data_IF_381731420921
#
_entry.id   IF_381731420921
#
_cell.length_a   1.000
_cell.length_b   1.000
_cell.length_c   1.000
_cell.angle_alpha   90.00
_cell.angle_beta   90.00
_cell.angle_gamma   90.00
#
_symmetry.space_group_name_H-M   'P 1'
#
loop_
_entity.id
_entity.type
_entity.pdbx_description
1 polymer ?
#
# COMPACT_ATOMS: atom_id res chain seq x y z
N UNK A 1 3.54 -16.84 0.92
CA UNK A 1 2.17 -17.20 1.39
C UNK A 1 1.86 -18.33 2.37
N UNK A 2 1.35 -18.05 3.36
CA UNK A 2 1.32 -19.28 4.16
C UNK A 2 0.51 -20.49 4.26
N UNK A 3 -0.48 -20.01 3.15
CA UNK A 3 -1.30 -21.13 3.01
C UNK A 3 -1.31 -21.96 2.16
N UNK A 4 -0.87 -22.33 0.70
CA UNK A 4 -0.38 -22.80 0.16
C UNK A 4 0.83 -24.09 1.30
N UNK A 5 1.48 -24.04 1.34
CA UNK A 5 2.52 -25.02 2.15
C UNK A 5 1.73 -25.88 3.25
N UNK A 6 0.69 -25.26 3.79
CA UNK A 6 -0.41 -26.01 4.68
C UNK A 6 -0.98 -26.95 3.76
N UNK A 7 -2.15 -26.67 2.88
CA UNK A 7 -2.55 -27.31 2.06
C UNK A 7 -1.83 -28.53 1.40
N UNK A 8 -0.45 -28.17 1.15
CA UNK A 8 0.78 -29.15 0.52
C UNK A 8 0.76 -29.97 1.47
N UNK A 9 1.26 -30.23 3.01
CA UNK A 9 0.98 -30.58 3.84
C UNK A 9 -0.31 -31.60 4.11
N UNK A 10 -1.02 -30.99 3.95
CA UNK A 10 -2.40 -31.65 4.44
C UNK A 10 -2.92 -33.08 3.29
N UNK A 11 -2.01 -32.35 2.13
CA UNK A 11 -2.43 -33.08 0.56
C UNK A 11 -1.53 -34.33 0.92
N UNK A 12 -0.13 -33.93 1.88
CA UNK A 12 0.69 -35.37 1.26
C UNK A 12 -0.01 -35.65 2.70
N UNK A 13 -0.35 -35.68 4.16
CA UNK A 13 -0.92 -36.88 4.83
C UNK A 13 -1.89 -37.07 4.62
N UNK A 14 -2.78 -36.67 3.07
CA UNK A 14 -3.85 -37.10 3.21
C UNK A 14 -3.60 -38.65 2.07
N UNK A 15 -2.28 -38.62 1.34
CA UNK A 15 -1.73 -39.60 0.76
C UNK A 15 -0.91 -39.05 -0.87
N UNK A 16 -1.66 -37.62 -0.99
CA UNK A 16 -1.43 -36.96 -2.13
C UNK A 16 0.09 -37.36 -2.36
N UNK A 17 0.73 -37.85 -3.86
CA UNK A 17 1.76 -37.73 -4.62
C UNK A 17 2.08 -36.75 -5.55
N UNK A 18 3.21 -36.08 -5.07
CA UNK A 18 3.81 -34.77 -6.06
C UNK A 18 2.94 -33.35 -5.92
N UNK A 19 2.65 -33.32 -4.57
CA UNK A 19 1.05 -32.38 -3.73
C UNK A 19 2.14 -30.94 -4.54
N UNK A 20 3.45 -30.55 -4.25
CA UNK A 20 3.92 -29.47 -4.77
C UNK A 20 3.84 -28.94 -5.79
N UNK A 21 4.23 -30.19 -6.85
CA UNK A 21 4.60 -30.06 -8.42
C UNK A 21 2.95 -29.49 -8.78
N UNK A 22 2.38 -30.39 -8.35
CA UNK A 22 0.61 -30.06 -8.97
C UNK A 22 0.12 -28.44 -8.53
N UNK A 23 0.16 -28.28 -7.81
CA UNK A 23 -0.23 -27.15 -6.68
C UNK A 23 0.48 -25.75 -7.88
N UNK A 24 1.67 -26.04 -7.64
CA UNK A 24 2.51 -24.95 -8.81
C UNK A 24 2.23 -24.82 -9.96
N UNK A 25 1.75 -26.20 -10.77
CA UNK A 25 1.42 -25.94 -12.36
C UNK A 25 -0.67 -25.72 -11.94
N UNK A 26 -0.82 -25.35 -10.90
CA UNK A 26 -2.43 -25.04 -10.58
C UNK A 26 -2.15 -23.17 -10.69
N UNK A 27 -1.26 -23.18 -9.92
CA UNK A 27 -1.21 -21.62 -9.35
C UNK A 27 -0.06 -21.18 -9.75
N UNK A 28 1.14 -21.18 -10.16
CA UNK A 28 2.36 -20.23 -10.63
C UNK A 28 1.48 -19.52 -12.54
N UNK A 29 2.67 -19.17 -12.71
CA UNK A 29 2.10 -18.25 -13.64
C UNK A 29 1.63 -18.88 -15.19
N UNK A 30 0.79 -18.11 -15.99
CA UNK A 30 0.59 -18.26 -17.15
C UNK A 30 1.47 -19.20 -18.20
N UNK A 31 1.01 -20.05 -18.25
CA UNK A 31 1.82 -21.64 -19.17
C UNK A 31 1.12 -21.35 -20.54
N UNK A 32 2.26 -21.77 -21.97
CA UNK A 32 1.86 -21.12 -22.97
C UNK A 32 0.56 -22.12 -23.76
N UNK A 33 0.25 -23.26 -22.82
CA UNK A 33 -1.19 -24.07 -23.46
C UNK A 33 -2.11 -24.07 -22.44
N UNK A 34 -2.38 -23.00 -21.49
CA UNK A 34 -3.43 -22.59 -20.57
C UNK A 34 -4.34 -21.96 -21.38
N UNK A 35 -5.90 -22.82 -20.99
CA UNK A 35 -6.92 -22.35 -21.63
C UNK A 35 -6.98 -21.12 -20.64
N UNK A 36 -7.86 -20.02 -21.50
CA UNK A 36 -8.72 -18.84 -20.81
C UNK A 36 -9.81 -19.24 -19.65
N UNK A 37 -10.04 -20.58 -19.81
CA UNK A 37 -11.29 -21.46 -18.94
C UNK A 37 -10.50 -22.06 -17.80
N UNK A 38 -9.28 -22.03 -17.54
CA UNK A 38 -8.04 -22.83 -16.93
C UNK A 38 -7.96 -21.51 -15.77
N UNK A 39 -7.75 -20.67 -16.64
CA UNK A 39 -7.42 -18.93 -15.96
C UNK A 39 -8.26 -18.68 -15.31
N UNK A 40 -9.40 -18.58 -15.84
CA UNK A 40 -10.66 -18.12 -15.33
C UNK A 40 -10.63 -18.79 -14.10
N UNK A 41 -11.13 -20.53 -14.26
CA UNK A 41 -10.83 -21.49 -13.19
C UNK A 41 -10.03 -21.40 -11.84
N UNK A 42 -8.67 -20.65 -12.17
CA UNK A 42 -7.62 -20.42 -11.25
C UNK A 42 -8.33 -19.32 -10.23
N UNK A 43 -8.14 -18.15 -11.22
CA UNK A 43 -8.81 -16.76 -10.69
C UNK A 43 -9.73 -16.69 -9.53
N UNK A 44 -11.31 -17.79 -9.79
CA UNK A 44 -12.34 -18.09 -8.77
C UNK A 44 -11.78 -18.95 -7.79
N UNK A 45 -11.37 -19.81 -7.80
CA UNK A 45 -10.74 -20.87 -7.26
C UNK A 45 -9.83 -19.86 -5.51
N UNK A 46 -8.61 -19.08 -6.00
CA UNK A 46 -8.33 -18.07 -5.09
C UNK A 46 -9.29 -17.25 -4.38
N UNK A 47 -9.92 -16.33 -5.22
CA UNK A 47 -10.80 -15.58 -4.62
C UNK A 47 -11.87 -16.06 -4.16
N UNK A 48 -12.62 -17.27 -3.91
CA UNK A 48 -13.81 -18.03 -3.41
C UNK A 48 -12.96 -19.04 -2.36
N UNK A 49 -11.85 -19.71 -2.28
CA UNK A 49 -11.43 -20.66 -1.61
C UNK A 49 -10.47 -19.97 -0.71
N UNK A 50 -9.15 -19.67 -1.16
CA UNK A 50 -7.67 -19.85 -0.21
C UNK A 50 -8.10 -17.95 0.02
N UNK A 51 -8.44 -17.07 -0.57
CA UNK A 51 -8.75 -15.63 0.45
C UNK A 51 -9.72 -15.77 1.42
N UNK A 52 -10.52 -16.35 0.90
CA UNK A 52 -11.72 -16.56 2.70
C UNK A 52 -10.73 -17.20 3.82
N UNK A 53 -10.17 -18.43 3.27
CA UNK A 53 -9.53 -18.96 4.43
C UNK A 53 -8.33 -18.77 4.75
N UNK A 54 -7.40 -17.33 3.99
CA UNK A 54 -6.33 -16.64 4.36
C UNK A 54 -7.01 -16.02 5.62
N UNK A 55 -8.03 -15.02 5.21
CA UNK A 55 -8.61 -13.71 6.69
C UNK A 55 -9.82 -15.20 7.69
N UNK A 56 -10.06 -15.87 7.30
CA UNK A 56 -10.31 -16.70 8.44
C UNK A 56 -9.42 -16.97 9.31
N UNK A 57 -8.35 -17.21 8.70
CA UNK A 57 -6.58 -17.58 9.78
C UNK A 57 -6.61 -16.00 10.05
N UNK A 58 -6.82 -15.05 9.66
CA UNK A 58 -6.15 -13.95 10.05
C UNK A 58 -7.49 -13.55 11.11
N UNK A 59 -8.51 -13.83 10.99
CA UNK A 59 -9.78 -13.60 12.46
C UNK A 59 -9.22 -14.31 13.68
N UNK A 60 -9.20 -15.74 13.07
CA UNK A 60 -8.86 -16.18 14.25
C UNK A 60 -7.54 -15.70 14.96
N UNK A 61 -6.71 -15.33 14.65
CA UNK A 61 -5.40 -14.82 15.23
C UNK A 61 -5.68 -13.69 15.23
N UNK A 62 -6.59 -12.45 15.10
CA UNK A 62 -6.98 -10.97 15.81
C UNK A 62 -7.60 -11.53 16.94
N UNK A 63 -8.46 -13.09 16.90
CA UNK A 63 -9.13 -13.37 18.69
C UNK A 63 -8.59 -14.38 19.60
N UNK A 64 -6.92 -14.52 18.67
CA UNK A 64 -6.45 -15.36 20.05
C UNK A 64 -5.91 -15.42 21.21
N UNK A 65 -5.82 -14.09 22.01
CA UNK A 65 -5.27 -13.33 23.00
C UNK A 65 -4.24 -13.12 23.61
N UNK A 66 -3.69 -12.88 24.39
CA UNK A 66 -2.01 -13.60 24.75
C UNK A 66 -1.39 -14.42 24.76
N UNK A 67 -1.97 -15.38 24.68
CA UNK A 67 -1.01 -17.03 24.95
C UNK A 67 -1.07 -17.62 23.74
N UNK A 68 -1.68 -16.52 22.65
CA UNK A 68 -1.67 -17.04 20.61
C UNK A 68 -0.45 -17.95 20.61
N UNK A 69 0.85 -17.94 20.78
CA UNK A 69 1.61 -18.82 20.74
C UNK A 69 2.39 -19.78 21.23
N UNK A 70 1.10 -19.89 22.04
CA UNK A 70 1.46 -21.45 23.01
C UNK A 70 0.60 -22.48 22.55
N UNK A 71 -0.50 -22.31 22.05
CA UNK A 71 -1.65 -23.15 21.90
C UNK A 71 -1.34 -23.96 20.14
N UNK A 72 -2.02 -25.20 20.49
CA UNK A 72 -1.81 -25.77 19.03
C UNK A 72 -3.09 -24.91 18.25
N UNK A 73 -3.41 -24.35 17.37
CA UNK A 73 -4.32 -24.20 16.76
C UNK A 73 -4.78 -25.03 15.48
N UNK A 74 -5.54 -25.40 15.41
CA UNK A 74 -6.61 -25.98 13.83
C UNK A 74 -7.73 -25.54 13.38
N UNK A 75 -8.24 -25.91 12.41
CA UNK A 75 -9.57 -25.46 11.79
C UNK A 75 -9.42 -26.60 10.55
N UNK A 76 -11.11 -26.87 10.28
CA UNK A 76 -10.81 -27.39 9.05
C UNK A 76 -11.46 -26.26 7.94
N UNK A 77 -10.83 -26.83 6.77
CA UNK A 77 -10.99 -25.48 5.60
C UNK A 77 -12.25 -24.80 5.65
N UNK A 78 -13.23 -25.72 5.29
CA UNK A 78 -14.48 -25.05 5.32
C UNK A 78 -15.14 -24.06 6.94
N UNK A 79 -14.30 -24.41 7.75
CA UNK A 79 -14.51 -23.09 8.94
C UNK A 79 -13.56 -22.45 8.66
N UNK A 80 -12.69 -21.73 7.83
CA UNK A 80 -11.89 -21.13 7.92
C UNK A 80 -12.43 -20.20 6.33
N UNK A 81 -13.32 -20.58 5.54
CA UNK A 81 -14.06 -19.91 4.62
C UNK A 81 -15.64 -19.61 5.17
N UNK A 82 -15.50 -18.17 5.70
CA UNK A 82 -17.04 -17.65 6.21
C UNK A 82 -18.30 -18.02 5.34
N UNK A 83 -17.99 -18.31 4.39
CA UNK A 83 -19.62 -18.90 3.50
C UNK A 83 -19.23 -20.08 2.87
N UNK A 84 -18.70 -21.17 3.51
CA UNK A 84 -18.28 -22.16 2.89
C UNK A 84 -19.10 -22.91 2.03
N UNK A 85 -20.52 -23.20 2.36
CA UNK A 85 -21.53 -23.19 1.63
C UNK A 85 -21.95 -22.45 0.38
N UNK A 86 -21.65 -21.12 0.41
CA UNK A 86 -21.88 -20.40 -0.87
C UNK A 86 -20.99 -21.23 -2.56
N UNK A 87 -19.63 -21.70 -1.71
CA UNK A 87 -18.44 -22.14 -2.74
C UNK A 87 -19.12 -22.67 -3.74
N UNK A 88 -19.65 -22.57 -4.97
CA UNK A 88 -20.14 -23.64 -6.11
C UNK A 88 -18.71 -24.80 -6.61
N UNK A 89 -19.83 -25.93 -6.78
CA UNK A 89 -18.41 -26.90 -6.79
C UNK A 89 -17.86 -26.97 -8.19
N UNK A 90 -18.21 -25.90 -8.93
CA UNK A 90 -17.24 -25.70 -9.75
C UNK A 90 -15.95 -25.30 -9.71
N UNK A 91 -15.91 -24.27 -8.69
CA UNK A 91 -14.83 -24.05 -8.17
C UNK A 91 -13.84 -25.20 -7.47
N UNK A 92 -14.53 -26.04 -6.42
CA UNK A 92 -13.46 -27.05 -5.76
C UNK A 92 -13.09 -28.16 -6.21
N UNK A 93 -14.15 -28.38 -7.59
CA UNK A 93 -13.57 -29.30 -8.59
C UNK A 93 -12.06 -29.09 -9.77
N UNK A 94 -12.02 -27.86 -9.78
CA UNK A 94 -10.75 -26.93 -10.06
C UNK A 94 -9.53 -27.82 -9.45
N UNK A 95 -9.29 -27.81 -7.99
CA UNK A 95 -8.06 -28.44 -7.18
C UNK A 95 -8.48 -29.79 -7.17
N UNK A 96 -9.49 -30.42 -7.21
CA UNK A 96 -9.60 -32.08 -6.81
C UNK A 96 -9.96 -32.87 -8.05
N UNK A 97 -10.26 -32.02 -9.45
CA UNK A 97 -9.68 -32.74 -10.45
C UNK A 97 -8.36 -32.99 -10.67
N UNK A 98 -7.11 -32.20 -9.92
CA UNK A 98 -5.65 -32.14 -9.89
C UNK A 98 -5.39 -33.48 -9.12
N UNK A 99 -6.05 -33.96 -8.83
CA UNK A 99 -5.52 -34.93 -7.25
C UNK A 99 -6.70 -36.13 -7.03
N UNK A 100 -7.50 -36.40 -7.93
CA UNK A 100 -8.33 -37.09 -8.00
C UNK A 100 -7.74 -38.72 -8.42
N UNK A 101 -6.85 -38.32 -9.36
CA UNK A 101 -6.04 -39.34 -9.91
C UNK A 101 -5.07 -40.48 -9.15
N UNK A 102 -5.60 -41.27 -8.63
CA UNK A 102 -4.73 -42.65 -7.79
C UNK A 102 -5.13 -42.78 -6.49
N UNK A 103 -6.33 -42.52 -5.97
CA UNK A 103 -7.27 -42.83 -4.79
C UNK A 103 -8.64 -43.52 -4.82
N UNK A 104 -8.78 -44.24 -3.36
CA UNK A 104 -10.06 -45.00 -3.77
C UNK A 104 -10.87 -44.16 -2.70
N UNK A 105 -10.43 -43.07 -2.27
CA UNK A 105 -11.07 -41.79 -1.34
C UNK A 105 -11.24 -40.37 -2.22
N UNK A 106 -12.74 -40.06 -2.48
CA UNK A 106 -12.63 -39.00 -2.78
C UNK A 106 -11.94 -37.38 -1.92
N UNK A 107 -11.31 -36.85 -2.85
CA UNK A 107 -10.50 -36.19 -2.25
C UNK A 107 -11.64 -34.31 -2.15
N UNK A 108 -11.60 -34.37 -0.75
CA UNK A 108 -12.50 -32.86 -0.23
C UNK A 108 -11.62 -31.91 0.68
N UNK A 109 -11.63 -31.08 -0.02
CA UNK A 109 -10.78 -30.10 0.51
C UNK A 109 -11.41 -29.38 1.22
N UNK A 110 -12.50 -29.18 1.83
CA UNK A 110 -13.53 -28.48 2.64
C UNK A 110 -13.11 -29.38 4.06
N UNK A 111 -13.24 -30.64 4.03
CA UNK A 111 -13.29 -31.18 5.53
C UNK A 111 -11.55 -31.34 5.77
N UNK A 112 -10.68 -30.93 4.84
CA UNK A 112 -9.34 -30.97 5.72
C UNK A 112 -9.01 -29.93 6.90
N UNK A 113 -8.36 -30.96 8.03
CA UNK A 113 -7.96 -30.29 9.27
C UNK A 113 -6.79 -30.04 8.70
N UNK A 114 -6.72 -28.45 9.14
CA UNK A 114 -5.46 -27.36 8.76
C UNK A 114 -4.70 -27.16 9.80
N UNK A 115 -3.25 -27.07 10.24
CA UNK A 115 -2.98 -26.97 11.35
C UNK A 115 -2.29 -25.40 11.28
N UNK A 116 -2.81 -24.32 12.01
CA UNK A 116 -2.90 -22.65 12.04
C UNK A 116 -1.53 -22.46 12.92
N UNK A 117 -0.59 -22.43 12.66
CA UNK A 117 0.73 -21.88 13.01
C UNK A 117 0.49 -20.19 12.98
N UNK A 118 -0.06 -19.33 14.22
CA UNK A 118 0.19 -18.13 14.21
C UNK A 118 1.85 -17.51 14.35
N UNK A 119 2.71 -18.28 14.76
CA UNK A 119 4.07 -17.96 14.63
C UNK A 119 4.71 -17.71 13.09
N UNK A 120 3.97 -18.38 12.61
CA UNK A 120 4.08 -18.38 10.69
C UNK A 120 3.15 -16.90 10.36
N UNK A 121 2.44 -17.21 10.92
CA UNK A 121 0.95 -15.72 10.30
C UNK A 121 2.02 -14.51 10.76
N UNK A 122 2.28 -14.47 11.86
CA UNK A 122 3.06 -13.18 12.54
C UNK A 122 4.24 -12.63 11.87
N UNK A 123 5.02 -13.76 11.38
CA UNK A 123 6.19 -13.78 10.42
C UNK A 123 5.67 -13.42 8.93
N UNK A 124 4.50 -13.79 8.55
CA UNK A 124 4.11 -13.63 6.87
C UNK A 124 3.95 -11.95 7.20
N UNK A 125 2.90 -11.39 8.17
CA UNK A 125 2.38 -10.16 8.57
C UNK A 125 3.57 -9.00 8.39
N UNK A 126 4.65 -9.97 9.06
CA UNK A 126 6.29 -8.46 9.53
C UNK A 126 6.39 -8.39 7.99
N UNK A 127 6.69 -9.93 7.54
CA UNK A 127 7.67 -9.67 5.55
C UNK A 127 6.28 -8.73 4.96
N UNK A 128 5.13 -9.43 5.21
CA UNK A 128 5.02 -8.19 3.77
C UNK A 128 4.46 -6.62 4.57
N UNK A 129 4.66 -6.28 6.25
CA UNK A 129 4.56 -5.09 6.58
C UNK A 129 5.36 -4.53 6.50
N UNK A 130 6.91 -5.06 6.21
CA UNK A 130 8.44 -4.25 6.86
C UNK A 130 8.68 -3.36 5.21
N UNK A 131 8.21 -3.07 4.64
CA UNK A 131 8.75 -1.88 3.65
C UNK A 131 7.62 -0.50 4.19
N UNK A 132 6.07 -0.90 4.59
CA UNK A 132 5.86 0.44 5.10
C UNK A 132 6.00 0.75 6.47
N UNK A 133 6.42 -0.43 7.15
CA UNK A 133 6.43 0.29 8.81
C UNK A 133 7.98 0.70 8.67
N UNK A 134 8.72 0.34 8.15
CA UNK A 134 10.40 1.06 8.18
C UNK A 134 10.37 2.54 8.01
N UNK A 135 9.72 2.63 6.62
CA UNK A 135 8.83 3.89 5.82
C UNK A 135 8.14 4.58 6.88
N UNK A 136 7.62 4.04 7.85
CA UNK A 136 6.64 5.17 8.59
C UNK A 136 7.35 5.12 9.95
N UNK A 137 8.00 4.50 10.28
CA UNK A 137 9.18 4.35 11.84
C UNK A 137 9.99 5.50 11.18
N UNK A 138 10.52 5.59 10.38
CA UNK A 138 11.72 6.96 10.17
C UNK A 138 10.62 8.63 9.75
N UNK A 139 9.77 8.51 8.98
CA UNK A 139 9.25 9.47 9.38
C UNK A 139 8.25 10.28 11.42
N UNK A 140 7.82 8.86 11.68
CA UNK A 140 7.47 9.02 13.08
C UNK A 140 8.78 9.60 13.94
N UNK A 141 10.02 9.46 13.46
CA UNK A 141 11.28 9.78 13.91
C UNK A 141 11.66 10.78 13.36
N UNK A 142 11.27 11.39 12.43
CA UNK A 142 11.70 13.00 11.84
C UNK A 142 10.85 13.69 12.30
N UNK A 143 9.30 13.77 12.46
CA UNK A 143 8.40 14.38 13.19
C UNK A 143 8.81 14.55 14.47
N UNK A 144 9.16 13.75 15.31
CA UNK A 144 9.10 13.87 16.21
C UNK A 144 7.98 13.34 17.83
N UNK A 145 7.44 12.52 17.14
CA UNK A 145 6.25 12.24 17.52
C UNK A 145 5.57 11.94 18.73
N UNK A 146 4.88 12.54 19.20
CA UNK A 146 4.43 12.50 20.90
C UNK A 146 3.62 10.80 21.06
N UNK A 147 2.53 11.26 20.22
CA UNK A 147 1.68 10.11 20.19
C UNK A 147 1.52 9.48 19.15
N UNK A 148 1.09 8.35 18.69
CA UNK A 148 0.84 7.32 17.54
C UNK A 148 -0.42 6.23 17.57
N UNK A 149 -1.64 7.07 16.56
CA UNK A 149 -2.67 6.27 16.82
C UNK A 149 -3.14 5.32 15.83
N UNK A 150 -3.18 4.38 16.07
CA UNK A 150 -3.31 2.91 15.10
C UNK A 150 -4.77 2.48 14.76
N UNK A 151 -4.74 2.91 13.58
CA UNK A 151 -6.73 3.03 13.02
C UNK A 151 -6.66 2.05 11.87
N UNK A 152 -7.35 1.40 11.28
CA UNK A 152 -8.58 0.56 10.42
C UNK A 152 -7.71 -0.56 10.76
N UNK A 153 -8.62 -1.54 9.89
CA UNK A 153 -8.69 -3.33 10.63
C UNK A 153 -7.60 -3.68 10.91
N UNK A 154 -5.97 -3.07 9.79
CA UNK A 154 -5.01 -4.70 10.06
C UNK A 154 -4.27 -4.12 11.48
N UNK A 155 -4.39 -3.19 11.76
CA UNK A 155 -3.90 -3.00 13.29
C UNK A 155 -4.66 -3.44 14.69
N UNK A 156 -5.48 -4.14 14.54
CA UNK A 156 -6.07 -5.12 15.37
C UNK A 156 -5.10 -6.41 15.40
N UNK A 157 -4.17 -6.81 14.46
CA UNK A 157 -3.49 -8.13 14.62
C UNK A 157 -2.06 -7.64 15.43
N UNK A 158 -1.66 -8.61 16.50
CA UNK A 158 -1.00 -8.15 17.12
C UNK A 158 0.43 -8.08 16.90
N UNK A 159 0.77 -9.08 15.88
CA UNK A 159 2.09 -8.33 15.09
C UNK A 159 2.11 -7.17 14.25
N UNK A 160 1.50 -6.42 14.13
CA UNK A 160 1.29 -5.34 13.72
C UNK A 160 1.65 -4.13 14.52
N UNK A 161 1.28 -4.57 15.78
CA UNK A 161 1.32 -3.40 16.64
C UNK A 161 2.65 -3.89 17.55
N UNK A 162 3.34 -4.98 17.50
CA UNK A 162 4.33 -5.82 18.17
C UNK A 162 5.47 -5.19 17.25
N UNK A 163 5.14 -5.19 15.89
CA UNK A 163 5.86 -4.98 14.89
C UNK A 163 6.07 -3.20 15.24
N UNK A 164 5.39 -2.62 14.84
CA UNK A 164 5.70 -1.23 15.43
C UNK A 164 6.70 -0.65 16.77
N UNK A 165 5.88 -1.39 17.55
CA UNK A 165 6.95 -1.32 19.20
C UNK A 165 8.20 -1.48 19.28
N UNK A 166 8.16 -2.47 18.43
CA UNK A 166 9.90 -3.00 18.21
C UNK A 166 10.53 -1.66 17.23
N UNK A 167 10.20 -1.32 16.48
CA UNK A 167 10.51 -0.15 15.67
C UNK A 167 10.72 1.24 16.16
N UNK A 168 9.65 1.57 16.65
CA UNK A 168 9.05 3.05 16.93
C UNK A 168 10.11 3.24 17.98
N UNK A 169 10.48 4.59 18.45
CA UNK A 169 11.02 5.22 19.44
C UNK A 169 10.34 5.72 20.52
N UNK A 170 9.10 5.70 20.15
CA UNK A 170 8.03 6.22 21.23
C UNK A 170 7.73 4.87 22.24
N UNK A 171 7.47 5.56 23.43
CA UNK A 171 7.37 4.68 25.06
C UNK A 171 5.47 3.88 24.27
N UNK A 172 5.84 2.49 24.65
CA UNK A 172 4.50 1.89 24.67
C UNK A 172 3.32 2.38 24.91
N UNK A 173 3.22 3.08 25.90
CA UNK A 173 1.53 3.92 26.52
C UNK A 173 1.64 4.80 25.51
N UNK A 174 2.29 5.70 24.41
CA UNK A 174 1.93 6.25 23.51
C UNK A 174 1.68 5.49 22.10
N UNK A 175 1.69 4.71 21.84
CA UNK A 175 1.35 3.43 21.34
C UNK A 175 -0.39 3.12 21.37
N UNK A 176 -1.18 4.01 20.52
CA UNK A 176 -2.57 3.72 21.32
C UNK A 176 -3.13 2.89 19.96
N UNK A 177 -3.64 1.85 19.95
CA UNK A 177 -4.87 0.75 19.42
C UNK A 177 -6.08 1.63 19.52
N UNK A 178 -6.89 1.77 18.48
CA UNK A 178 -7.71 2.61 18.26
C UNK A 178 -8.77 1.82 18.54
N UNK A 179 -8.59 0.31 18.20
CA UNK A 179 -9.77 -1.06 18.88
C UNK A 179 -9.65 -1.21 19.85
N UNK A 180 -9.32 -0.94 21.18
CA UNK A 180 -9.43 -0.71 22.13
C UNK A 180 -9.38 0.56 23.11
N UNK A 181 -9.84 2.01 22.28
CA UNK A 181 -9.58 2.71 23.03
C UNK A 181 -10.82 2.79 23.59
N UNK A 182 -10.62 3.76 24.96
CA UNK A 182 -11.88 3.65 25.74
C UNK A 182 -12.70 4.99 25.59
N UNK A 183 -13.17 4.99 24.82
CA UNK A 183 -14.10 6.71 24.17
C UNK A 183 -15.48 6.53 25.06
N UNK A 184 -15.95 5.64 26.06
CA UNK A 184 -16.82 5.71 26.39
C UNK A 184 -18.66 5.46 25.44
N UNK A 185 -19.39 6.21 26.80
CA UNK A 185 -21.31 5.74 25.86
C UNK A 185 -21.09 6.89 24.72
N UNK A 186 -20.73 7.86 24.78
CA UNK A 186 -21.01 8.48 23.52
C UNK A 186 -20.45 8.09 22.30
N UNK A 187 -19.45 7.45 21.79
CA UNK A 187 -18.93 6.71 20.53
C UNK A 187 -19.72 5.94 20.39
N UNK A 188 -20.48 5.83 18.83
CA UNK A 188 -21.77 5.00 17.91
C UNK A 188 -21.14 3.72 17.70
N UNK A 189 -20.25 3.61 17.22
CA UNK A 189 -19.48 1.80 17.25
C UNK A 189 -18.58 1.33 18.03
N UNK A 190 -19.39 1.17 19.44
CA UNK A 190 -18.48 0.86 20.09
C UNK A 190 -18.25 -1.21 20.17
N UNK A 191 -17.34 -1.75 20.74
CA UNK A 191 -17.44 -3.05 20.87
C UNK A 191 -18.89 -3.15 21.90
N UNK A 192 -18.82 -4.73 22.20
CA UNK A 192 -19.36 -5.62 22.86
C UNK A 192 -20.05 -5.30 24.37
N UNK A 193 -18.42 -4.90 25.06
CA UNK A 193 -18.50 -4.09 26.18
C UNK A 193 -18.98 -3.19 26.62
N UNK A 194 -19.21 -2.19 25.23
CA UNK A 194 -20.04 -0.94 25.44
C UNK A 194 -19.09 0.00 25.95
N UNK A 195 -17.82 0.03 26.27
CA UNK A 195 -16.83 0.62 26.58
C UNK A 195 -15.69 1.12 25.53
N UNK A 196 -15.26 0.54 25.21
CA UNK A 196 -14.28 0.52 23.99
C UNK A 196 -14.65 0.64 22.81
N UNK A 197 -13.88 1.27 21.70
CA UNK A 197 -14.00 1.04 20.04
C UNK A 197 -14.12 -0.28 19.95
N UNK A 198 -15.28 -0.64 19.34
CA UNK A 198 -15.68 -2.19 18.53
C UNK A 198 -14.36 -1.94 16.88
N UNK A 199 -14.60 -0.78 16.18
CA UNK A 199 -14.25 -1.37 14.85
C UNK A 199 -13.26 0.24 14.88
N UNK A 200 -11.97 -0.08 14.64
CA UNK A 200 -11.11 1.18 14.71
C UNK A 200 -10.99 1.86 13.17
N UNK A 201 -11.82 1.54 12.14
CA UNK A 201 -11.74 1.75 10.71
C UNK A 201 -13.06 2.97 10.92
N UNK A 202 -14.11 2.40 12.00
CA UNK A 202 -15.12 3.75 12.36
C UNK A 202 -14.38 5.23 12.93
N UNK A 203 -13.42 5.28 13.40
CA UNK A 203 -12.78 7.02 13.99
C UNK A 203 -12.37 7.91 12.93
N UNK A 204 -12.33 7.79 11.30
CA UNK A 204 -12.52 8.40 10.58
C UNK A 204 -14.23 8.76 10.08
N UNK A 205 -14.93 7.77 10.27
CA UNK A 205 -16.52 8.15 10.37
C UNK A 205 -17.13 9.17 11.08
N UNK A 206 -16.30 9.05 12.48
CA UNK A 206 -16.49 9.78 14.34
C UNK A 206 -16.06 10.79 13.92
N UNK A 207 -14.70 10.94 13.14
CA UNK A 207 -13.76 12.15 13.01
C UNK A 207 -14.64 13.31 12.16
N UNK A 208 -14.93 12.60 11.09
CA UNK A 208 -15.72 13.70 10.10
C UNK A 208 -17.21 14.15 10.81
N UNK A 209 -17.55 13.34 11.75
CA UNK A 209 -18.77 13.33 12.24
C UNK A 209 -18.71 15.03 13.54
N UNK A 210 -17.60 14.66 14.05
CA UNK A 210 -16.43 15.41 15.08
C UNK A 210 -16.53 16.99 14.25
N UNK A 211 -15.57 17.08 13.48
CA UNK A 211 -15.41 17.79 12.27
C UNK A 211 -16.19 18.64 12.20
N UNK A 212 -17.81 18.02 11.18
CA UNK A 212 -18.98 18.74 11.14
C UNK A 212 -19.78 19.70 12.05
N UNK A 213 -19.85 18.92 13.63
CA UNK A 213 -20.45 19.60 14.47
C UNK A 213 -19.31 20.46 15.08
N UNK A 214 -18.47 20.64 15.21
CA UNK A 214 -17.37 21.27 16.18
C UNK A 214 -17.40 22.56 14.79
N UNK A 215 -18.25 23.35 14.08
CA UNK A 215 -18.20 24.68 13.24
C UNK A 215 -19.48 25.31 14.07
N UNK A 216 -20.16 24.58 15.07
CA UNK A 216 -21.35 24.98 15.71
C UNK A 216 -21.90 24.90 16.92
N UNK A 217 -21.79 23.69 16.96
CA UNK A 217 -22.71 22.41 17.66
C UNK A 217 -21.75 22.04 19.37
N UNK A 218 -20.39 22.20 19.10
CA UNK A 218 -19.90 21.77 20.43
C UNK A 218 -19.44 22.68 21.16
N UNK A 219 -19.04 23.12 22.79
CA UNK A 219 -19.08 24.17 23.79
C UNK A 219 -17.71 24.56 23.93
N UNK A 220 -17.58 25.29 23.31
CA UNK A 220 -15.76 25.40 24.22
C UNK A 220 -14.61 24.91 22.71
N UNK A 221 -15.46 24.31 21.80
CA UNK A 221 -14.61 23.60 21.36
C UNK A 221 -15.26 24.26 19.49
N UNK A 222 -14.26 24.94 19.04
CA UNK A 222 -14.68 25.12 17.45
C UNK A 222 -13.59 25.21 16.20
N UNK A 223 -13.53 24.37 15.59
CA UNK A 223 -12.53 24.02 14.55
C UNK A 223 -13.17 24.36 12.98
N UNK A 224 -12.45 25.35 12.32
CA UNK A 224 -13.05 25.54 11.04
C UNK A 224 -12.31 24.56 9.90
N UNK A 225 -13.98 23.90 9.52
CA UNK A 225 -13.26 22.89 8.69
C UNK A 225 -13.25 23.06 6.81
N UNK A 226 -13.20 24.46 6.75
CA UNK A 226 -12.99 24.85 5.49
C UNK A 226 -11.21 25.33 5.61
N UNK A 227 -10.57 25.47 6.56
CA UNK A 227 -9.03 25.82 6.85
C UNK A 227 -8.39 24.18 6.52
N UNK A 228 -9.16 23.02 6.78
CA UNK A 228 -8.31 21.56 6.38
C UNK A 228 -8.38 21.69 5.18
N UNK A 229 -7.59 22.42 4.63
CA UNK A 229 -6.78 21.75 2.63
C UNK A 229 -5.84 20.93 3.04
N UNK A 230 -6.06 20.37 1.52
CA UNK A 230 -4.79 19.52 1.69
C UNK A 230 -3.13 20.34 1.18
N UNK A 231 -2.09 19.64 1.59
CA UNK A 231 -0.99 20.50 1.51
C UNK A 231 -0.27 19.55 0.93
N UNK A 232 0.87 20.39 0.09
CA UNK A 232 1.49 19.13 -1.11
C UNK A 232 2.76 18.99 -0.29
N UNK A 233 3.27 17.76 -0.30
CA UNK A 233 3.67 16.95 0.60
C UNK A 233 5.38 16.71 -0.48
N UNK A 234 5.43 17.35 -1.67
CA UNK A 234 6.45 17.16 -2.92
C UNK A 234 7.82 17.94 -2.30
N UNK A 235 8.20 17.83 -1.02
CA UNK A 235 9.58 18.55 -0.19
C UNK A 235 10.94 17.99 -1.75
N UNK A 236 10.55 17.22 -2.27
CA UNK A 236 12.18 16.71 -2.72
C UNK A 236 12.17 16.44 -4.39
N UNK A 237 12.44 16.91 -5.65
CA UNK A 237 11.55 16.35 -6.63
C UNK A 237 12.78 16.64 -7.69
N UNK A 238 12.66 15.57 -8.08
CA UNK A 238 14.07 15.47 -8.94
C UNK A 238 14.09 13.93 -10.16
N UNK A 239 15.25 13.56 -10.66
CA UNK A 239 15.39 12.29 -11.74
C UNK A 239 15.61 11.54 -10.73
N UNK A 240 14.70 10.32 -10.81
CA UNK A 240 14.27 8.90 -9.96
C UNK A 240 15.92 7.91 -11.03
N UNK A 241 16.50 7.06 -10.42
CA UNK A 241 17.49 6.14 -10.66
C UNK A 241 16.87 5.09 -11.28
N UNK A 242 17.17 4.31 -11.45
CA UNK A 242 16.20 3.04 -12.69
C UNK A 242 15.83 2.14 -11.26
N UNK A 243 17.05 2.35 -10.11
CA UNK A 243 15.97 1.34 -8.58
C UNK A 243 14.66 2.58 -8.19
N UNK A 244 14.44 3.25 -9.22
CA UNK A 244 13.00 4.21 -8.09
C UNK A 244 13.70 5.10 -7.20
N UNK A 245 14.52 5.49 -6.63
CA UNK A 245 15.39 5.99 -6.14
C UNK A 245 15.94 7.48 -6.00
N UNK A 246 15.48 8.52 -5.37
CA UNK A 246 15.90 9.88 -5.46
C UNK A 246 16.96 10.26 -4.32
N UNK A 247 18.16 10.26 -5.36
CA UNK A 247 19.73 10.35 -4.36
C UNK A 247 19.50 12.61 -4.68
N UNK A 248 20.49 12.86 -3.72
CA UNK A 248 20.31 14.11 -3.42
C UNK A 248 20.98 14.93 -4.95
N UNK A 249 22.25 13.77 -4.87
CA UNK A 249 23.11 14.59 -6.23
C UNK A 249 21.81 14.60 -7.77
N UNK A 250 20.58 14.07 -7.49
CA UNK A 250 19.74 14.39 -8.75
C UNK A 250 18.45 15.27 -8.58
N UNK A 251 18.41 15.99 -7.14
CA UNK A 251 17.36 16.91 -6.84
C UNK A 251 17.35 17.98 -7.21
N UNK A 252 16.46 18.50 -7.97
CA UNK A 252 16.45 19.45 -8.75
C UNK A 252 15.27 20.22 -8.30
N UNK A 253 14.75 20.65 -7.63
CA UNK A 253 14.03 21.09 -6.88
C UNK A 253 14.04 20.83 -5.25
N UNK A 254 14.23 21.86 -4.58
CA UNK A 254 13.86 21.33 -2.80
C UNK A 254 12.75 22.23 -2.11
N UNK A 255 12.24 22.35 -0.74
CA UNK A 255 11.70 22.34 -0.57
C UNK A 255 11.87 24.34 0.41
N UNK A 256 13.28 24.49 0.48
CA UNK A 256 13.60 25.53 0.27
C UNK A 256 13.93 26.52 -0.57
N UNK A 257 13.31 26.20 -1.66
CA UNK A 257 13.04 27.10 -2.70
C UNK A 257 12.08 27.48 -2.96
N UNK A 258 10.98 26.68 -2.05
CA UNK A 258 9.59 27.54 -1.66
C UNK A 258 9.50 28.81 -1.45
N UNK A 259 10.81 29.55 -0.64
CA UNK A 259 10.61 30.62 -0.01
C UNK A 259 10.29 31.81 -0.18
N UNK A 260 10.11 33.54 -0.68
CA UNK A 260 10.13 34.08 -0.87
C UNK A 260 11.59 34.60 -1.23
N UNK A 261 12.00 34.82 -2.27
CA UNK A 261 13.41 35.06 -2.65
C UNK A 261 14.30 33.57 -3.40
N UNK A 262 13.53 32.43 -3.55
CA UNK A 262 14.70 31.22 -4.14
C UNK A 262 14.98 31.92 -5.51
N UNK A 263 16.11 31.63 -5.30
CA UNK A 263 17.23 32.08 -6.55
C UNK A 263 17.26 31.63 -8.04
N UNK A 264 16.80 30.09 -7.65
CA UNK A 264 16.88 29.03 -9.50
C UNK A 264 15.49 28.43 -9.16
N UNK A 265 15.16 28.81 -10.18
CA UNK A 265 13.79 27.41 -10.51
C UNK A 265 14.24 27.25 -11.99
N UNK A 266 15.00 26.91 -12.91
CA UNK A 266 15.17 26.10 -14.18
C UNK A 266 16.80 25.27 -13.52
N UNK A 267 16.14 23.96 -13.99
CA UNK A 267 17.50 22.91 -13.44
C UNK A 267 17.41 22.01 -15.05
N UNK A 268 18.37 21.63 -15.12
CA UNK A 268 19.13 21.22 -16.37
C UNK A 268 19.23 19.87 -16.06
N UNK A 269 19.08 18.79 -16.77
CA UNK A 269 19.00 17.37 -16.59
C UNK A 269 19.21 16.39 -18.14
N UNK A 270 20.22 15.45 -17.81
CA UNK A 270 20.60 15.01 -19.37
C UNK A 270 19.62 13.69 -19.65
N UNK A 271 18.93 13.94 -20.29
CA UNK A 271 18.07 12.77 -20.94
C UNK A 271 18.53 11.68 -21.92
N UNK A 272 18.80 10.72 -21.91
CA UNK A 272 19.23 9.61 -22.79
C UNK A 272 18.33 8.80 -23.41
N UNK A 273 17.10 8.40 -22.91
CA UNK A 273 15.78 7.46 -23.90
C UNK A 273 14.80 8.45 -23.13
N UNK A 274 14.31 7.96 -21.65
CA UNK A 274 13.17 8.20 -20.85
C UNK A 274 13.92 7.93 -19.36
N UNK A 275 13.68 8.75 -18.98
CA UNK A 275 13.50 9.50 -17.39
C UNK A 275 12.27 9.52 -16.35
N UNK A 276 12.05 9.40 -15.21
CA UNK A 276 11.28 9.41 -14.40
C UNK A 276 11.50 10.89 -13.49
N UNK A 277 10.82 11.78 -13.49
CA UNK A 277 10.93 12.32 -12.72
C UNK A 277 9.67 11.94 -11.45
N UNK A 278 10.18 12.47 -10.07
CA UNK A 278 9.57 11.61 -9.03
C UNK A 278 9.73 12.88 -7.55
N UNK A 279 9.59 12.36 -6.49
CA UNK A 279 9.39 13.07 -4.93
C UNK A 279 9.54 12.26 -4.08
N UNK A 280 10.14 12.86 -3.10
CA UNK A 280 10.12 11.99 -1.84
C UNK A 280 9.91 13.21 -1.08
N UNK A 281 9.26 13.13 0.56
CA UNK A 281 8.84 14.00 1.17
C UNK A 281 9.87 14.14 2.53
N UNK A 282 10.78 12.95 2.81
CA UNK A 282 11.69 13.61 3.50
C UNK A 282 13.60 13.52 3.16
N UNK A 283 13.88 14.45 3.96
CA UNK A 283 15.79 14.63 3.29
C UNK A 283 16.17 13.61 3.09
N UNK A 284 16.10 12.45 3.21
CA UNK A 284 16.58 11.06 3.20
C UNK A 284 16.86 10.33 1.84
N UNK A 285 18.19 9.95 1.53
CA UNK A 285 17.73 9.42 0.46
C UNK A 285 17.45 7.71 0.27
N UNK A 286 17.25 7.29 1.86
CA UNK A 286 16.56 5.88 1.72
C UNK A 286 15.15 5.92 1.64
N UNK A 287 14.79 6.97 1.95
CA UNK A 287 13.43 7.10 2.05
C UNK A 287 12.76 6.78 0.47
N UNK A 288 11.31 6.46 0.54
CA UNK A 288 10.35 6.11 -0.44
C UNK A 288 10.03 7.10 -1.35
N UNK A 289 10.14 6.98 -2.51
CA UNK A 289 9.98 7.97 -3.81
C UNK A 289 8.72 7.52 -4.55
N UNK A 290 7.69 8.88 -4.91
CA UNK A 290 6.42 8.24 -6.03
C UNK A 290 6.89 8.79 -7.47
N UNK A 291 6.75 8.35 -8.30
CA UNK A 291 6.84 8.92 -9.56
C UNK A 291 5.99 10.45 -9.81
N UNK A 292 6.31 11.43 -10.63
CA UNK A 292 5.39 12.34 -10.76
C UNK A 292 5.09 12.55 -12.44
N UNK A 293 6.31 12.71 -13.05
CA UNK A 293 6.18 12.68 -14.94
C UNK A 293 7.19 11.79 -14.80
N UNK A 294 6.98 11.33 -16.09
CA UNK A 294 7.83 10.42 -17.45
C UNK A 294 7.99 11.52 -18.63
N UNK A 295 9.59 11.88 -18.54
CA UNK A 295 9.81 12.83 -19.49
C UNK A 295 10.48 11.96 -20.87
N UNK A 296 10.18 11.95 -22.07
CA UNK A 296 10.73 10.92 -23.29
C UNK A 296 11.06 11.57 -24.02
N UNK A 297 12.12 11.16 -24.86
CA UNK A 297 12.56 11.41 -26.39
C UNK A 297 11.36 10.14 -27.39
N UNK A 298 10.67 11.24 -28.07
CA UNK A 298 9.61 10.81 -29.48
C UNK A 298 10.69 10.60 -30.47
N UNK A 299 11.54 11.40 -30.95
CA UNK A 299 12.31 10.85 -32.37
C UNK A 299 13.60 10.00 -31.76
N UNK A 300 13.74 8.76 -32.86
CA UNK A 300 14.77 7.85 -32.35
C UNK A 300 16.26 8.49 -32.78
N UNK A 301 15.84 9.25 -33.66
CA UNK A 301 17.04 9.78 -34.64
C UNK A 301 18.25 11.05 -34.38
N UNK A 302 17.40 11.43 -32.99
CA UNK A 302 18.05 12.82 -31.81
C UNK A 302 19.86 11.87 -31.51
N UNK A 303 20.76 13.26 -31.74
CA UNK A 303 21.75 12.49 -30.78
C UNK A 303 21.64 13.01 -29.59
N UNK A 304 21.95 12.18 -28.28
CA UNK A 304 22.63 12.24 -26.95
C UNK A 304 23.40 12.63 -26.29
N UNK A 305 23.41 12.55 -24.66
CA UNK A 305 21.96 12.96 -24.25
C UNK A 305 21.43 14.45 -25.04
N UNK A 306 20.09 14.65 -24.89
CA UNK A 306 19.28 16.10 -24.50
C UNK A 306 19.44 16.36 -23.32
N UNK A 307 20.04 17.78 -23.53
CA UNK A 307 20.30 18.68 -22.04
C UNK A 307 18.55 19.32 -21.95
N UNK A 308 18.11 19.09 -20.85
CA UNK A 308 16.78 18.86 -20.94
C UNK A 308 16.51 20.19 -19.54
N UNK A 309 15.93 21.70 -20.15
CA UNK A 309 15.50 22.10 -18.96
C UNK A 309 14.58 22.48 -18.46
N UNK A 310 14.00 21.90 -16.94
CA UNK A 310 13.03 21.76 -15.71
C UNK A 310 12.77 23.16 -15.62
N UNK A 311 11.66 23.65 -15.63
CA UNK A 311 11.06 24.85 -15.09
C UNK A 311 9.99 24.67 -13.75
N UNK A 312 10.26 24.81 -12.87
CA UNK A 312 8.88 24.93 -11.57
C UNK A 312 8.17 26.66 -11.86
N UNK A 313 6.73 26.14 -11.77
CA UNK A 313 6.10 27.41 -11.84
C UNK A 313 5.89 28.75 -10.86
N UNK A 314 5.70 29.72 -11.29
CA UNK A 314 5.70 30.63 -9.59
C UNK A 314 4.96 30.43 -9.08
N UNK A 315 4.94 30.07 -7.89
CA UNK A 315 3.89 29.66 -6.95
C UNK A 315 3.55 30.93 -6.26
N UNK A 316 2.19 30.75 -6.74
CA UNK A 316 1.45 32.08 -6.05
C UNK A 316 1.57 32.66 -5.15
N UNK A 317 2.53 33.84 -4.44
CA UNK A 317 2.13 34.24 -3.38
C UNK A 317 0.42 34.33 -2.43
N UNK A 318 1.11 33.66 -1.31
CA UNK A 318 -0.48 33.55 -0.64
C UNK A 318 -0.82 34.73 -0.36
N UNK A 319 -1.97 35.20 -1.14
CA UNK A 319 -2.59 36.35 -0.56
C UNK A 319 -3.08 36.26 1.02
N UNK A 320 -2.91 37.17 1.72
CA UNK A 320 -3.42 37.06 2.94
C UNK A 320 -4.93 38.01 2.90
N UNK A 321 -5.82 37.18 3.43
CA UNK A 321 -7.33 36.98 3.01
C UNK A 321 -8.10 37.36 4.61
N UNK A 322 -9.00 38.37 4.25
CA UNK A 322 -9.70 38.75 6.10
C UNK A 322 -10.37 37.48 6.05
N UNK A 323 -11.26 36.81 5.49
CA UNK A 323 -12.42 35.78 5.47
C UNK A 323 -11.52 34.81 5.63
N UNK A 324 -12.05 33.66 6.36
CA UNK A 324 -11.23 32.44 6.23
C UNK A 324 -11.44 31.36 4.90
N UNK A 325 -13.25 31.34 4.34
CA UNK A 325 -13.05 30.84 2.96
C UNK A 325 -11.99 31.39 2.29
N UNK A 326 -11.94 32.62 1.85
CA UNK A 326 -11.15 33.27 1.04
C UNK A 326 -9.78 32.62 1.04
N UNK A 327 -9.55 32.69 2.46
CA UNK A 327 -8.16 32.38 2.67
C UNK A 327 -7.74 30.48 2.50
N UNK A 328 -8.57 29.78 2.75
CA UNK A 328 -8.72 28.54 2.13
C UNK A 328 -8.59 28.58 0.90
N UNK A 329 -9.02 29.24 0.16
CA UNK A 329 -9.37 29.35 -1.27
C UNK A 329 -7.74 28.95 -2.45
N UNK A 330 -7.24 30.80 -1.35
CA UNK A 330 -5.80 30.91 -1.78
C UNK A 330 -4.63 29.88 -1.78
N UNK A 331 -4.97 29.48 -0.41
CA UNK A 331 -4.14 28.10 0.49
C UNK A 331 -4.45 27.09 -0.77
N UNK A 332 -5.46 26.43 -1.17
CA UNK A 332 -5.47 25.56 -1.79
C UNK A 332 -4.80 25.45 -3.74
N UNK A 333 -5.33 26.67 -4.15
CA UNK A 333 -4.82 27.14 -5.27
C UNK A 333 -2.61 27.50 -4.89
N UNK A 334 -2.08 28.42 -3.45
CA UNK A 334 -0.67 27.66 -3.46
C UNK A 334 -0.47 26.34 -3.43
N UNK A 335 -1.19 25.50 -2.85
CA UNK A 335 0.01 24.57 -2.54
C UNK A 335 -0.80 23.34 -3.84
N UNK A 336 -1.35 23.55 -5.04
CA UNK A 336 -1.56 23.46 -5.95
C UNK A 336 -0.66 23.34 -7.16
N UNK A 337 0.09 24.11 -6.99
CA UNK A 337 0.66 24.55 -8.24
C UNK A 337 1.98 24.17 -7.83
N UNK A 338 2.27 23.89 -6.76
CA UNK A 338 3.73 23.41 -5.96
C UNK A 338 4.56 21.99 -6.71
N UNK A 339 3.36 21.43 -7.11
CA UNK A 339 3.78 20.19 -8.23
C UNK A 339 3.94 20.11 -9.52
N UNK A 340 3.89 21.53 -10.34
CA UNK A 340 3.62 21.48 -11.43
C UNK A 340 5.10 21.99 -12.43
N UNK A 341 5.53 21.16 -13.06
CA UNK A 341 7.02 21.41 -13.69
C UNK A 341 6.48 21.95 -15.13
N UNK A 342 7.46 21.79 -16.25
CA UNK A 342 7.22 22.46 -17.61
C UNK A 342 8.81 22.22 -18.08
N UNK A 343 8.91 21.72 -19.16
CA UNK A 343 10.14 21.38 -19.66
C UNK A 343 10.27 22.69 -20.97
N UNK A 344 11.12 24.11 -20.24
CA UNK A 344 11.23 25.26 -21.18
C UNK A 344 12.17 24.99 -22.11
N UNK A 345 13.17 24.65 -22.10
CA UNK A 345 14.49 24.29 -23.65
C UNK A 345 14.61 23.11 -23.03
N UNK A 346 14.45 22.32 -24.25
CA UNK A 346 15.97 20.87 -24.69
C UNK A 346 16.80 21.13 -25.92
N UNK A 347 17.90 20.76 -25.68
CA UNK A 347 18.98 20.88 -27.12
C UNK A 347 19.87 19.57 -26.66
N UNK A 348 20.25 19.59 -27.70
CA UNK A 348 20.70 18.35 -28.90
C UNK A 348 22.52 18.77 -28.22
N UNK A 349 23.18 17.61 -27.99
CA UNK A 349 25.14 18.09 -27.50
C UNK A 349 25.31 18.89 -28.40
N UNK A 350 24.79 18.70 -29.97
CA UNK A 350 25.47 20.08 -31.02
C UNK A 350 24.77 21.42 -30.40
N UNK A 351 23.89 21.87 -29.48
CA UNK A 351 23.44 22.87 -29.17
C UNK A 351 21.69 22.97 -30.15
N UNK A 352 21.43 22.24 -31.03
CA UNK A 352 20.14 22.14 -31.98
C UNK A 352 18.81 22.43 -31.13
N UNK A 353 17.97 23.44 -30.82
CA UNK A 353 16.48 23.17 -30.24
C UNK A 353 15.90 21.91 -30.11
N UNK A 354 15.61 21.20 -29.75
CA UNK A 354 14.72 20.03 -29.70
C UNK A 354 13.52 19.81 -28.77
N UNK A 355 12.68 20.43 -28.68
CA UNK A 355 11.81 20.75 -27.37
C UNK A 355 10.51 19.71 -28.23
N UNK A 356 10.16 19.90 -29.15
CA UNK A 356 9.35 19.21 -29.67
C UNK A 356 9.50 17.81 -29.98
N UNK A 357 10.94 17.21 -29.75
CA UNK A 357 10.99 15.86 -29.59
C UNK A 357 11.45 15.27 -28.08
N UNK A 358 10.77 16.02 -27.29
CA UNK A 358 10.70 15.45 -25.86
C UNK A 358 9.49 15.59 -25.32
N UNK A 359 9.19 14.77 -24.82
CA UNK A 359 7.56 14.95 -24.27
C UNK A 359 7.47 14.77 -22.90
N UNK A 360 6.93 15.25 -22.02
CA UNK A 360 6.79 15.10 -20.34
C UNK A 360 5.15 14.57 -20.41
N UNK A 361 4.97 13.44 -19.66
CA UNK A 361 3.54 13.55 -19.36
C UNK A 361 3.64 12.84 -17.63
N UNK A 362 2.36 13.41 -16.86
CA UNK A 362 2.05 13.25 -15.63
C UNK A 362 2.16 11.85 -15.56
N UNK A 363 2.40 11.27 -15.06
CA UNK A 363 2.35 10.14 -14.73
C UNK A 363 3.20 9.19 -12.98
N UNK A 364 1.99 8.83 -12.02
CA UNK A 364 2.09 8.30 -10.50
C UNK A 364 2.08 7.17 -10.57
N UNK A 365 2.26 6.21 -11.46
CA UNK A 365 2.49 4.61 -11.36
C UNK A 365 3.85 3.85 -12.10
N UNK A 366 4.80 3.52 -11.23
CA UNK A 366 5.66 2.65 -11.86
C UNK A 366 5.75 1.73 -13.64
N UNK A 367 6.57 2.16 -13.87
CA UNK A 367 6.08 1.71 -15.83
C UNK A 367 6.14 0.11 -15.79
N UNK A 368 6.53 -0.45 -15.10
CA UNK A 368 6.50 -2.44 -14.47
C UNK A 368 5.63 -2.71 -13.68
N UNK A 369 4.30 -2.31 -13.60
CA UNK A 369 2.88 -2.94 -12.99
C UNK A 369 2.61 -4.61 -13.83
N UNK A 370 2.55 -6.11 -13.83
CA UNK A 370 2.33 -6.70 -14.28
C UNK A 370 0.78 -7.23 -13.28
N UNK A 371 0.28 -7.91 -13.59
CA UNK A 371 -1.04 -8.10 -12.86
C UNK A 371 -1.01 -8.35 -11.63
N UNK A 372 -1.70 -7.48 -10.78
CA UNK A 372 -2.12 -8.26 -9.56
C UNK A 372 -2.91 -9.43 -9.01
N UNK A 373 -2.00 -10.21 -8.33
CA UNK A 373 -2.13 -11.18 -8.15
C UNK A 373 -3.86 -11.85 -7.76
N UNK A 374 -4.74 -10.67 -7.29
CA UNK A 374 -6.21 -11.09 -6.56
C UNK A 374 -6.86 -11.15 -8.02
N UNK A 375 -6.16 -10.52 -9.47
CA UNK A 375 -6.82 -10.62 -10.53
C UNK A 375 -6.42 -11.56 -11.51
N UNK A 376 -5.28 -12.26 -11.24
CA UNK A 376 -4.37 -12.86 -12.47
C UNK A 376 -4.83 -14.73 -11.12
N UNK A 377 -5.02 -14.62 -10.26
CA UNK A 377 -4.88 -15.75 -9.44
C UNK A 377 -3.61 -16.35 -9.32
N UNK A 378 -2.55 -15.85 -9.77
CA UNK A 378 -1.20 -16.51 -9.88
C UNK A 378 -0.58 -16.21 -8.78
N UNK A 379 -0.26 -17.06 -8.15
CA UNK A 379 0.64 -17.36 -6.48
C UNK A 379 1.63 -17.99 -6.44
N UNK A 380 2.60 -17.49 -5.74
CA UNK A 380 3.97 -18.09 -5.53
C UNK A 380 3.96 -18.79 -4.91
N UNK A 381 4.32 -20.20 -5.07
CA UNK A 381 4.14 -21.58 -4.51
C UNK A 381 5.62 -21.65 -4.18
N UNK A 382 5.91 -21.18 -2.96
CA UNK A 382 7.48 -21.08 -2.63
C UNK A 382 8.67 -22.73 -2.58
N UNK A 383 9.98 -22.13 -3.11
CA UNK A 383 10.57 -23.00 -2.92
C UNK A 383 10.50 -23.58 -1.60
#
# INVERSE_FOLDING_TARGET
>A
MCGLPVIERALIDHGAREARTRLSDLFNGDRANMSEQQKHARRQYVQQVLVPAALGIMERYEASGEDRYEAVHSATVAELVRESLSVSPSVLQYLQSAFAQGHEDAFDIMSMTVPVDFTQVAKAIDETMEPVFSTVAEALAHFDCDYVLLSGRPSKLAAVQENLLNRLFIAPDRLLSMGHYRAGNWYPFRSRGNTEIGEPKSCVVVGGVLCALAERSLTNFMLYTNMLQARSTTHYIGVLEQGGKLYDKNVLFAKEDDEPGGEERDHNFNLYSESLIGYRQLPYERWVTAPLYHVRITDANLARPIDVQLSRDEVEDLEEQDLPNEQAVSLMKHEATKEDLRIEEAMDPVGSPVDRSVMMTFRTFPLEQGDHWLDSGILQVGE
#
